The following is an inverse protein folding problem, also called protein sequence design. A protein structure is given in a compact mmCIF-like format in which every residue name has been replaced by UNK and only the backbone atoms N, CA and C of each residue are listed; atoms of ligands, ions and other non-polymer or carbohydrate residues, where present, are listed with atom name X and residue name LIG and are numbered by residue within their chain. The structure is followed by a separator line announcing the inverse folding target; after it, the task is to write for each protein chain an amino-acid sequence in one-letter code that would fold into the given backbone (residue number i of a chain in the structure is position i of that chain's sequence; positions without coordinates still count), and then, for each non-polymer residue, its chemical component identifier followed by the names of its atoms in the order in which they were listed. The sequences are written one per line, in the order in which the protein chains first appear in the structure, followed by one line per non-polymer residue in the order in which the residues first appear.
data_IF_551268642946
#
_entry.id   IF_551268642946
#
_cell.length_a   1.000
_cell.length_b   1.000
_cell.length_c   1.000
_cell.angle_alpha   90.00
_cell.angle_beta   90.00
_cell.angle_gamma   90.00
#
_symmetry.space_group_name_H-M   'P 1'
#
loop_
_entity.id
_entity.type
_entity.pdbx_description
1 polymer ?
#
# COMPACT_ATOMS: atom_id res chain seq x y z
N UNK A 1 9.62 -40.44 -29.15
CA UNK A 1 8.40 -40.97 -29.89
C UNK A 1 7.50 -41.12 -29.21
N UNK A 2 7.57 -42.10 -28.16
CA UNK A 2 6.65 -42.64 -27.27
C UNK A 2 6.78 -41.51 -26.20
N UNK A 3 7.30 -41.01 -25.48
CA UNK A 3 7.56 -39.47 -24.81
C UNK A 3 6.51 -38.44 -24.72
N UNK A 4 6.78 -38.30 -25.90
CA UNK A 4 5.74 -36.71 -26.66
C UNK A 4 4.63 -37.17 -26.53
N UNK A 5 4.36 -38.97 -26.97
CA UNK A 5 3.18 -39.36 -27.26
C UNK A 5 2.26 -39.44 -25.81
N UNK A 6 2.93 -40.04 -24.65
CA UNK A 6 2.38 -40.16 -23.38
C UNK A 6 2.32 -38.86 -22.53
N UNK A 7 3.10 -37.64 -22.60
CA UNK A 7 3.20 -36.67 -22.34
C UNK A 7 1.47 -35.39 -23.22
N UNK A 8 1.48 -35.67 -24.75
CA UNK A 8 0.39 -35.46 -25.01
C UNK A 8 -0.96 -36.02 -24.47
N UNK A 9 -1.18 -37.54 -24.46
CA UNK A 9 -1.84 -37.81 -23.43
C UNK A 9 -2.51 -37.64 -21.84
N UNK A 10 -1.26 -37.73 -21.38
CA UNK A 10 -1.13 -37.34 -20.06
C UNK A 10 -2.18 -35.62 -20.35
N UNK A 11 -1.40 -34.64 -20.88
CA UNK A 11 -2.11 -33.12 -20.62
C UNK A 11 -3.50 -33.42 -21.34
N UNK A 12 -3.88 -34.19 -22.02
CA UNK A 12 -5.43 -34.34 -22.56
C UNK A 12 -6.24 -35.12 -21.19
N UNK A 13 -5.91 -35.88 -20.52
CA UNK A 13 -6.39 -36.34 -19.25
C UNK A 13 -6.64 -35.37 -18.46
N UNK A 14 -5.14 -34.47 -17.93
CA UNK A 14 -5.57 -33.62 -16.74
C UNK A 14 -6.23 -32.87 -17.76
N UNK A 15 -6.56 -32.16 -18.76
CA UNK A 15 -7.38 -31.09 -19.47
C UNK A 15 -8.95 -31.61 -19.64
N UNK A 16 -9.24 -33.19 -18.80
CA UNK A 16 -10.26 -33.86 -18.63
C UNK A 16 -11.42 -33.09 -17.96
N UNK A 17 -12.65 -32.85 -17.90
CA UNK A 17 -13.54 -31.82 -17.39
C UNK A 17 -13.46 -33.01 -15.91
N UNK A 18 -13.53 -33.90 -15.72
CA UNK A 18 -13.38 -34.62 -14.69
C UNK A 18 -11.75 -34.17 -14.02
N UNK A 19 -10.84 -34.15 -14.55
CA UNK A 19 -9.94 -34.29 -13.97
C UNK A 19 -9.52 -32.91 -13.59
N UNK A 20 -9.86 -31.70 -14.56
CA UNK A 20 -9.96 -30.40 -14.03
C UNK A 20 -11.15 -30.05 -12.45
N UNK A 21 -11.97 -30.56 -12.60
CA UNK A 21 -12.76 -30.51 -11.36
C UNK A 21 -12.33 -31.21 -10.16
N UNK A 22 -11.08 -32.40 -10.34
CA UNK A 22 -10.47 -32.81 -9.32
C UNK A 22 -8.99 -32.04 -8.44
N UNK A 23 -8.86 -31.33 -9.41
CA UNK A 23 -7.64 -30.85 -9.44
C UNK A 23 -8.30 -29.60 -8.79
N UNK A 24 -9.68 -28.75 -9.23
CA UNK A 24 -9.76 -27.51 -8.33
C UNK A 24 -10.56 -28.16 -6.98
N UNK A 25 -10.96 -29.22 -6.71
CA UNK A 25 -11.37 -30.12 -5.37
C UNK A 25 -9.61 -30.08 -4.52
N UNK A 26 -8.51 -30.61 -5.17
CA UNK A 26 -7.69 -30.58 -4.29
C UNK A 26 -6.96 -29.36 -4.34
N UNK A 27 -7.19 -28.01 -5.17
CA UNK A 27 -6.56 -26.60 -5.02
C UNK A 27 -7.30 -25.98 -3.89
N UNK A 28 -8.69 -26.07 -3.73
CA UNK A 28 -9.84 -25.60 -2.34
C UNK A 28 -9.50 -25.99 -1.33
N UNK A 29 -9.20 -27.53 -1.35
CA UNK A 29 -8.95 -28.46 -0.09
C UNK A 29 -7.07 -27.86 0.44
N UNK A 30 -6.87 -27.24 -0.27
CA UNK A 30 -5.05 -27.20 -0.12
C UNK A 30 -5.26 -25.87 0.63
N UNK A 31 -6.08 -25.00 0.03
CA UNK A 31 -6.43 -23.57 0.58
C UNK A 31 -6.77 -23.46 2.09
N UNK A 32 -8.03 -24.51 2.07
CA UNK A 32 -8.77 -24.65 3.19
C UNK A 32 -7.87 -25.24 4.38
N UNK A 33 -7.08 -25.87 3.89
CA UNK A 33 -5.40 -26.73 5.04
C UNK A 33 -5.01 -25.57 5.06
N UNK A 34 -4.47 -24.71 4.79
CA UNK A 34 -3.37 -23.65 5.00
C UNK A 34 -4.41 -22.92 6.05
N UNK A 35 -5.33 -22.58 5.80
CA UNK A 35 -6.13 -21.34 6.27
C UNK A 35 -6.77 -21.49 8.28
N UNK A 36 -6.39 -23.06 8.11
CA UNK A 36 -6.47 -24.16 9.79
C UNK A 36 -4.93 -23.30 9.85
N UNK A 37 -3.83 -22.83 9.55
CA UNK A 37 -2.93 -22.46 10.72
C UNK A 37 -3.02 -20.74 10.55
N UNK A 38 -1.65 -20.32 11.39
CA UNK A 38 -1.29 -18.86 11.05
C UNK A 38 -1.61 -18.27 9.87
N UNK A 39 -2.02 -17.58 9.60
CA UNK A 39 -1.56 -16.72 7.78
C UNK A 39 -1.24 -15.74 7.63
N UNK A 40 -0.11 -15.11 6.73
CA UNK A 40 0.54 -13.88 7.15
C UNK A 40 -0.86 -13.24 6.72
N UNK A 41 -0.75 -11.98 7.49
CA UNK A 41 -2.05 -10.95 7.27
C UNK A 41 -1.37 -9.75 6.44
N UNK A 42 -0.18 -9.55 5.70
CA UNK A 42 0.14 -8.85 4.66
C UNK A 42 1.58 -9.01 3.97
N UNK A 43 0.90 -10.11 2.78
CA UNK A 43 1.72 -10.20 1.77
C UNK A 43 1.94 -9.03 0.54
N UNK A 44 3.53 -9.03 0.16
CA UNK A 44 4.13 -7.88 -1.05
C UNK A 44 4.89 -8.84 -2.29
N UNK A 45 4.69 -8.87 -2.99
CA UNK A 45 4.87 -9.15 -4.30
C UNK A 45 5.89 -8.37 -5.10
N UNK A 46 6.69 -8.24 -5.84
CA UNK A 46 7.33 -8.10 -6.87
C UNK A 46 7.42 -8.88 -8.20
N UNK A 47 6.58 -8.34 -9.03
CA UNK A 47 6.15 -9.51 -10.13
C UNK A 47 6.92 -9.61 -10.84
N UNK A 48 8.13 -10.12 -11.14
CA UNK A 48 9.27 -9.92 -11.96
C UNK A 48 9.24 -11.04 -12.62
N UNK A 49 10.03 -10.72 -14.13
CA UNK A 49 9.66 -12.09 -15.31
C UNK A 49 9.01 -11.80 -16.59
N UNK A 50 8.13 -11.17 -16.09
CA UNK A 50 7.23 -11.11 -17.59
C UNK A 50 7.67 -10.73 -18.53
N UNK A 51 8.64 -9.44 -18.89
CA UNK A 51 9.47 -9.29 -20.60
C UNK A 51 10.52 -10.91 -20.58
N UNK A 52 10.95 -11.15 -19.97
CA UNK A 52 11.40 -12.46 -19.92
C UNK A 52 10.73 -13.96 -20.35
N UNK A 53 9.76 -13.71 -19.56
CA UNK A 53 8.45 -14.99 -20.14
C UNK A 53 8.36 -14.43 -21.59
N UNK A 54 7.95 -13.60 -21.94
CA UNK A 54 7.19 -12.62 -23.17
C UNK A 54 8.56 -13.35 -24.25
N UNK A 55 9.72 -13.12 -24.11
CA UNK A 55 11.10 -13.26 -25.12
C UNK A 55 11.53 -14.94 -25.02
N UNK A 56 10.91 -15.91 -24.17
CA UNK A 56 11.21 -16.88 -23.95
C UNK A 56 10.18 -17.78 -24.73
N UNK A 57 8.91 -17.22 -24.93
CA UNK A 57 7.92 -17.59 -25.61
C UNK A 57 7.20 -16.93 -26.87
N UNK A 58 8.59 -16.25 -27.53
CA UNK A 58 8.36 -15.42 -28.69
C UNK A 58 7.30 -14.86 -28.37
N UNK A 59 6.88 -13.95 -27.83
CA UNK A 59 5.18 -13.49 -27.94
C UNK A 59 5.73 -11.96 -27.58
N UNK A 60 4.69 -11.00 -27.88
CA UNK A 60 5.00 -9.68 -27.67
C UNK A 60 5.06 -9.12 -26.19
N UNK A 61 6.08 -8.42 -25.71
CA UNK A 61 5.92 -7.77 -24.61
C UNK A 61 5.11 -7.69 -23.38
N UNK A 62 3.94 -6.53 -24.53
CA UNK A 62 2.95 -6.17 -23.83
C UNK A 62 1.99 -7.56 -23.44
N UNK A 63 1.92 -8.62 -24.17
CA UNK A 63 1.04 -10.03 -23.86
C UNK A 63 1.93 -10.61 -22.90
N UNK A 64 3.17 -10.35 -22.20
CA UNK A 64 3.75 -10.91 -21.05
C UNK A 64 3.55 -9.91 -20.03
N UNK A 65 3.11 -9.30 -20.41
CA UNK A 65 2.66 -8.64 -18.92
C UNK A 65 1.01 -8.70 -18.59
N UNK A 66 0.35 -8.76 -19.85
CA UNK A 66 -1.21 -9.10 -19.86
C UNK A 66 -1.03 -10.31 -19.23
N UNK A 67 -0.50 -11.68 -19.44
CA UNK A 67 -0.32 -12.75 -18.65
C UNK A 67 0.18 -12.81 -17.53
N UNK A 68 0.98 -11.55 -17.13
CA UNK A 68 1.30 -11.00 -15.87
C UNK A 68 0.27 -10.89 -14.84
N UNK A 69 -0.60 -10.15 -15.36
CA UNK A 69 -1.96 -9.65 -14.87
C UNK A 69 -2.77 -10.75 -14.24
N UNK A 70 -3.21 -11.82 -15.64
CA UNK A 70 -3.64 -13.07 -15.24
C UNK A 70 -3.55 -13.65 -14.18
N UNK A 71 -1.72 -13.89 -13.69
CA UNK A 71 -1.45 -14.18 -12.93
C UNK A 71 -1.37 -13.72 -11.49
N UNK A 72 -1.35 -12.32 -11.42
CA UNK A 72 -2.02 -11.48 -10.13
C UNK A 72 -3.70 -11.87 -10.08
N UNK A 73 -4.21 -11.94 -10.70
CA UNK A 73 -5.78 -12.44 -10.31
C UNK A 73 -5.64 -13.98 -9.48
N UNK A 74 -4.79 -14.94 -10.55
CA UNK A 74 -5.22 -16.25 -9.58
C UNK A 74 -4.17 -15.86 -8.39
N UNK A 75 -3.36 -15.33 -7.90
CA UNK A 75 -2.64 -15.13 -6.54
C UNK A 75 -3.72 -14.27 -5.62
N UNK A 76 -4.12 -13.17 -5.97
CA UNK A 76 -4.98 -12.85 -5.14
C UNK A 76 -5.94 -13.53 -4.70
N UNK A 77 -6.76 -14.58 -5.80
CA UNK A 77 -7.90 -15.17 -5.04
C UNK A 77 -7.15 -16.40 -4.31
N UNK A 78 -5.95 -16.78 -3.85
CA UNK A 78 -5.23 -17.76 -3.26
C UNK A 78 -5.17 -16.89 -1.78
N UNK A 79 -4.64 -15.98 -1.88
CA UNK A 79 -4.43 -14.80 -0.86
C UNK A 79 -5.72 -14.61 -0.13
N UNK A 80 -6.71 -14.08 -0.53
CA UNK A 80 -7.73 -13.79 0.09
C UNK A 80 -8.59 -15.46 0.49
N UNK A 81 -8.76 -16.24 -0.23
CA UNK A 81 -9.19 -17.82 0.00
C UNK A 81 -8.14 -18.07 1.41
N UNK A 82 -7.16 -18.24 1.61
CA UNK A 82 -6.20 -18.09 2.71
C UNK A 82 -6.61 -17.15 3.85
N UNK A 83 -6.69 -16.22 3.56
CA UNK A 83 -6.85 -15.34 4.97
C UNK A 83 -6.14 -14.27 4.97
N UNK A 84 -5.37 -14.05 4.04
CA UNK A 84 -4.34 -12.31 4.13
C UNK A 84 -5.66 -11.24 3.59
N UNK A 85 -4.96 -10.30 5.00
CA UNK A 85 -5.81 -9.51 5.00
C UNK A 85 -5.19 -7.87 3.89
N UNK A 86 -4.02 -8.49 4.24
CA UNK A 86 -3.51 -7.03 2.93
C UNK A 86 -2.78 -7.67 1.82
N UNK A 87 -2.90 -7.21 0.49
CA UNK A 87 -1.97 -7.94 -0.46
C UNK A 87 -1.38 -6.31 -1.20
N UNK A 88 0.06 -5.95 -0.95
CA UNK A 88 0.61 -5.05 -1.26
C UNK A 88 1.59 -5.70 -3.18
N UNK A 89 1.34 -4.78 -4.15
CA UNK A 89 2.04 -5.35 -5.68
C UNK A 89 2.72 -4.57 -5.99
N UNK A 90 4.44 -4.67 -6.20
CA UNK A 90 4.84 -3.35 -7.34
C UNK A 90 4.53 -3.84 -8.65
N UNK A 91 3.38 -3.10 -8.79
CA UNK A 91 3.12 -2.64 -10.13
C UNK A 91 3.92 -1.77 -11.19
N UNK A 92 4.76 -0.58 -10.61
CA UNK A 92 5.18 0.11 -11.23
C UNK A 92 6.13 1.05 -10.65
N UNK A 93 7.53 1.08 -10.84
CA UNK A 93 8.14 1.72 -10.31
C UNK A 93 9.05 3.11 -10.42
N UNK A 94 9.07 4.06 -10.16
CA UNK A 94 9.78 5.84 -10.68
C UNK A 94 10.84 5.08 -11.60
N UNK A 95 11.57 4.54 -11.12
CA UNK A 95 13.03 3.96 -12.19
C UNK A 95 12.74 3.62 -13.49
N UNK A 96 11.38 2.63 -14.03
CA UNK A 96 10.74 2.46 -15.06
C UNK A 96 10.68 3.35 -15.76
N UNK A 97 10.22 5.11 -15.43
CA UNK A 97 10.58 5.94 -16.33
C UNK A 97 11.39 5.84 -17.40
N UNK A 98 12.97 5.51 -16.92
CA UNK A 98 14.01 5.42 -17.70
C UNK A 98 13.82 4.56 -18.87
N UNK A 99 12.58 3.16 -19.12
CA UNK A 99 12.45 2.91 -20.54
C UNK A 99 11.94 3.34 -21.85
N UNK A 100 11.43 3.12 -22.54
CA UNK A 100 11.16 3.64 -23.74
C UNK A 100 10.13 4.30 -23.73
N UNK A 101 9.73 5.71 -24.43
CA UNK A 101 8.31 5.90 -23.93
C UNK A 101 7.12 5.24 -24.10
N UNK A 102 7.41 4.35 -25.37
CA UNK A 102 6.24 3.16 -25.98
C UNK A 102 5.89 2.03 -25.07
N UNK A 103 6.93 1.53 -24.00
CA UNK A 103 6.72 0.87 -23.13
C UNK A 103 5.83 1.18 -21.77
N UNK A 104 6.54 2.35 -21.65
CA UNK A 104 6.04 3.01 -20.36
C UNK A 104 4.62 3.86 -20.64
N UNK A 105 4.07 4.40 -21.93
CA UNK A 105 2.41 4.05 -22.27
C UNK A 105 1.87 3.15 -22.34
N UNK A 106 2.48 1.84 -22.83
CA UNK A 106 1.76 1.02 -23.08
C UNK A 106 1.40 0.45 -21.15
N UNK A 107 2.59 0.38 -20.59
CA UNK A 107 1.97 -0.09 -18.90
C UNK A 107 0.85 1.00 -18.23
N UNK A 108 1.30 2.16 -19.14
CA UNK A 108 0.52 3.33 -18.16
C UNK A 108 -1.58 2.71 -18.61
N UNK A 109 -1.13 2.51 -19.70
CA UNK A 109 -2.65 2.05 -20.40
C UNK A 109 -3.42 0.85 -20.32
N UNK A 110 -2.29 0.04 -20.03
CA UNK A 110 -2.77 -1.32 -19.62
C UNK A 110 -3.18 -1.53 -17.58
N UNK A 111 -2.31 -0.41 -17.00
CA UNK A 111 -2.55 -0.44 -15.28
C UNK A 111 -4.40 0.35 -15.87
N UNK A 112 -4.80 1.37 -16.63
CA UNK A 112 -5.56 1.83 -16.50
C UNK A 112 -6.81 0.84 -16.93
N UNK A 113 -6.97 -0.16 -18.10
CA UNK A 113 -7.67 -0.97 -18.05
C UNK A 113 -7.73 -2.33 -17.60
N UNK A 114 -6.90 -2.56 -16.62
CA UNK A 114 -6.45 -3.89 -15.69
C UNK A 114 -7.56 -3.65 -14.31
N UNK A 115 -6.89 -2.03 -13.94
CA UNK A 115 -7.33 -1.62 -12.57
C UNK A 115 -8.89 -1.55 -12.53
N UNK A 116 -9.32 -1.01 -13.99
CA UNK A 116 -11.14 -0.68 -14.05
C UNK A 116 -11.69 -2.22 -14.36
N UNK A 117 -10.93 -3.22 -15.01
CA UNK A 117 -11.34 -4.60 -14.77
C UNK A 117 -11.71 -5.54 -13.46
N UNK A 118 -10.60 -5.29 -12.38
CA UNK A 118 -10.70 -5.75 -11.27
C UNK A 118 -11.78 -4.98 -10.22
N UNK A 119 -11.83 -3.95 -10.67
CA UNK A 119 -12.94 -3.07 -9.89
C UNK A 119 -14.62 -3.11 -10.08
N UNK A 120 -14.68 -3.73 -11.33
CA UNK A 120 -16.59 -3.85 -11.33
C UNK A 120 -16.89 -4.79 -10.70
N UNK A 121 -18.32 -4.26 -10.58
CA UNK A 121 -19.10 -5.53 -9.26
C UNK A 121 -19.48 -6.87 -10.48
N UNK A 122 -18.89 -7.73 -9.34
CA UNK A 122 -18.91 -8.75 -9.41
C UNK A 122 -17.80 -9.52 -9.43
N UNK A 123 -16.82 -8.73 -9.83
CA UNK A 123 -15.08 -9.02 -10.10
C UNK A 123 -14.75 -9.28 -8.84
N UNK A 124 -13.37 -9.89 -9.02
CA UNK A 124 -12.70 -10.25 -8.06
C UNK A 124 -12.50 -9.31 -6.83
N UNK A 125 -12.12 -7.97 -6.69
CA UNK A 125 -12.43 -7.16 -5.32
C UNK A 125 -13.27 -7.17 -4.96
N UNK A 126 -14.50 -7.25 -5.44
CA UNK A 126 -15.97 -6.98 -4.58
C UNK A 126 -16.40 -8.56 -3.93
N UNK A 127 -16.08 -9.85 -4.72
CA UNK A 127 -16.48 -10.77 -4.71
C UNK A 127 -16.17 -11.12 -3.25
N UNK A 128 -14.93 -10.45 -2.77
CA UNK A 128 -13.20 -10.86 -1.45
C UNK A 128 -13.74 -9.72 -0.28
N UNK A 129 -15.29 -8.78 -0.87
CA UNK A 129 -14.62 -7.57 0.30
C UNK A 129 -13.40 -6.73 0.02
N UNK A 130 -12.75 -6.62 -1.11
CA UNK A 130 -11.05 -5.85 -0.93
C UNK A 130 -11.35 -4.80 -1.43
N UNK A 131 -11.07 -3.56 -0.64
CA UNK A 131 -10.62 -2.04 -1.34
C UNK A 131 -9.35 -2.24 -1.87
N UNK A 132 -9.13 -1.26 -3.28
CA UNK A 132 -7.68 -0.67 -3.72
C UNK A 132 -7.55 0.32 -3.50
N UNK A 133 -6.26 0.36 -2.95
CA UNK A 133 -5.46 1.90 -2.80
C UNK A 133 -3.94 1.64 -3.71
N UNK A 134 -3.78 3.26 -4.48
CA UNK A 134 -2.56 3.39 -5.11
C UNK A 134 -1.61 4.18 -4.32
N UNK A 135 -0.67 3.12 -3.80
CA UNK A 135 0.16 3.64 -3.29
C UNK A 135 1.57 4.48 -4.52
N UNK A 136 1.73 5.75 -3.89
CA UNK A 136 2.86 6.05 -5.07
C UNK A 136 3.09 7.69 -5.20
N UNK A 137 3.91 7.93 -6.08
CA UNK A 137 4.15 9.42 -7.09
C UNK A 137 2.79 9.34 -8.05
N UNK A 138 1.35 10.18 -7.37
CA UNK A 138 0.22 10.19 -8.43
C UNK A 138 0.48 11.82 -9.31
N UNK A 139 1.14 12.29 -9.39
CA UNK A 139 2.00 13.61 -10.25
C UNK A 139 2.88 13.21 -11.34
N UNK A 140 3.40 11.79 -11.10
CA UNK A 140 4.13 11.35 -12.37
C UNK A 140 3.14 10.82 -13.20
N UNK A 141 1.83 10.17 -12.93
CA UNK A 141 0.48 9.39 -13.24
C UNK A 141 -0.52 10.20 -14.30
N UNK A 142 -0.44 10.07 -15.58
CA UNK A 142 -1.21 10.55 -16.71
C UNK A 142 -2.21 11.01 -16.60
N UNK A 143 -2.78 12.26 -16.78
CA UNK A 143 -4.53 12.52 -15.62
C UNK A 143 -5.30 11.74 -16.08
N UNK A 144 -5.05 11.05 -17.69
CA UNK A 144 -6.92 9.72 -17.75
C UNK A 144 -6.16 8.50 -17.46
N UNK A 145 -5.41 8.44 -16.50
CA UNK A 145 -4.83 6.67 -16.44
C UNK A 145 -5.09 7.12 -14.63
N UNK A 146 -5.12 8.41 -14.22
CA UNK A 146 -4.91 8.79 -12.53
C UNK A 146 -6.55 8.91 -12.54
N UNK A 147 -7.50 9.37 -13.05
CA UNK A 147 -8.73 9.39 -13.04
C UNK A 147 -9.43 8.10 -13.28
N UNK A 148 -8.73 6.99 -13.92
CA UNK A 148 -9.62 5.66 -13.97
C UNK A 148 -8.91 5.15 -12.58
N UNK A 149 -7.77 5.47 -11.81
CA UNK A 149 -7.22 4.89 -10.78
C UNK A 149 -8.58 5.17 -9.94
N UNK A 150 -8.59 7.07 -9.69
CA UNK A 150 -9.18 7.17 -8.39
C UNK A 150 -11.41 6.75 -8.85
N UNK A 151 -11.12 6.16 -10.06
CA UNK A 151 -12.76 5.77 -10.40
C UNK A 151 -12.73 3.71 -9.35
N UNK A 152 -11.34 3.32 -9.91
CA UNK A 152 -11.46 2.29 -9.17
C UNK A 152 -10.98 1.99 -7.63
N UNK A 153 -10.61 2.97 -6.73
CA UNK A 153 -10.37 3.07 -5.63
C UNK A 153 -11.32 3.66 -5.04
N UNK A 154 -12.72 4.64 -5.76
CA UNK A 154 -13.87 5.34 -5.47
C UNK A 154 -15.23 3.88 -5.54
N UNK A 155 -14.87 3.18 -6.50
CA UNK A 155 -15.83 1.51 -6.64
C UNK A 155 -15.77 0.49 -5.27
N UNK A 156 -14.58 0.36 -5.11
CA UNK A 156 -14.10 -0.53 -4.04
C UNK A 156 -13.81 0.27 -2.29
N UNK A 157 -14.14 1.29 -2.35
CA UNK A 157 -14.14 2.36 -1.00
C UNK A 157 -15.15 1.86 0.07
N UNK A 158 -15.72 1.06 -0.15
CA UNK A 158 -16.92 0.51 0.89
C UNK A 158 -17.20 -0.90 1.35
N UNK A 159 -15.91 -1.60 0.59
CA UNK A 159 -15.02 -2.83 0.97
C UNK A 159 -13.93 -2.59 2.78
N UNK A 160 -14.45 -3.27 3.33
CA UNK A 160 -13.52 -3.48 4.36
C UNK A 160 -12.81 -4.47 4.89
N UNK A 161 -13.02 -5.67 4.56
CA UNK A 161 -12.66 -7.07 4.40
C UNK A 161 -10.69 -7.56 4.84
N UNK A 162 -10.58 -6.92 3.27
CA UNK A 162 -9.03 -7.21 2.73
C UNK A 162 -8.59 -5.94 1.85
N UNK A 163 -7.68 -5.47 1.41
CA UNK A 163 -7.22 -4.43 0.58
C UNK A 163 -6.17 -4.89 -0.30
N UNK A 164 -6.12 -4.05 -1.30
CA UNK A 164 -5.12 -4.13 -2.01
C UNK A 164 -4.25 -3.07 -2.43
N UNK A 165 -2.92 -2.94 -2.19
CA UNK A 165 -1.81 -1.78 -2.04
C UNK A 165 -1.11 -1.92 -3.62
N UNK A 166 -1.33 -0.98 -4.50
CA UNK A 166 -0.68 -1.21 -6.17
C UNK A 166 -0.14 -0.25 -6.02
N UNK A 167 1.28 -0.23 -5.83
CA UNK A 167 2.55 0.27 -5.92
C UNK A 167 3.04 0.85 -7.46
N UNK A 168 2.51 2.34 -7.76
CA UNK A 168 2.34 2.53 -8.89
C UNK A 168 2.34 4.10 -8.67
N UNK A 169 3.24 5.02 -9.20
CA UNK A 169 4.45 5.32 -9.80
C UNK A 169 5.27 4.94 -8.02
N UNK A 170 6.11 4.03 -7.58
CA UNK A 170 6.16 3.87 -6.23
C UNK A 170 8.04 3.76 -6.33
N UNK A 171 8.78 4.19 -5.39
CA UNK A 171 10.09 3.84 -5.02
C UNK A 171 10.01 4.27 -2.77
N UNK A 172 10.65 3.02 -2.52
CA UNK A 172 10.26 2.94 -1.16
C UNK A 172 11.43 4.49 -0.70
N UNK A 173 12.43 4.68 -1.26
CA UNK A 173 13.51 5.54 -1.13
C UNK A 173 12.15 7.15 -1.23
N UNK A 174 11.12 7.18 -1.97
CA UNK A 174 10.80 8.31 -2.38
C UNK A 174 9.51 8.96 -1.15
N UNK A 175 8.75 7.12 -1.10
CA UNK A 175 7.62 6.90 0.18
C UNK A 175 8.37 7.87 1.38
N UNK A 176 9.46 7.54 2.00
CA UNK A 176 10.59 8.14 3.16
C UNK A 176 10.72 9.15 3.27
N UNK A 177 10.78 9.86 2.04
CA UNK A 177 11.51 11.03 1.81
C UNK A 177 9.99 12.12 1.24
N UNK A 178 8.99 11.30 1.48
CA UNK A 178 7.32 12.14 1.39
C UNK A 178 6.83 12.26 2.96
N UNK A 179 7.10 11.14 3.39
CA UNK A 179 6.68 10.70 4.70
C UNK A 179 7.22 11.58 6.02
N UNK A 180 8.86 11.93 5.70
CA UNK A 180 9.61 12.95 6.42
C UNK A 180 9.43 14.40 5.90
N UNK A 181 8.78 14.32 4.74
CA UNK A 181 8.36 16.06 4.56
C UNK A 181 7.04 16.17 5.27
N UNK A 182 6.22 15.25 5.27
CA UNK A 182 4.81 14.95 5.91
C UNK A 182 4.86 15.54 7.37
N UNK A 183 5.83 14.95 8.18
CA UNK A 183 6.35 15.31 9.45
C UNK A 183 6.56 16.36 9.46
N UNK A 184 7.89 16.95 8.99
CA UNK A 184 8.07 18.20 8.78
C UNK A 184 7.13 19.39 8.51
N UNK A 185 6.29 19.32 7.74
CA UNK A 185 5.18 19.93 7.37
C UNK A 185 3.76 19.89 8.66
N UNK A 186 3.82 18.63 9.41
CA UNK A 186 3.15 18.92 10.68
C UNK A 186 3.84 19.52 11.65
N UNK A 187 5.03 19.57 11.84
CA UNK A 187 5.85 19.81 13.27
C UNK A 187 5.91 21.26 12.66
N UNK A 188 5.46 21.90 11.61
CA UNK A 188 5.92 23.65 11.66
C UNK A 188 4.99 24.52 11.36
N UNK A 189 3.61 23.27 11.69
CA UNK A 189 2.41 24.39 11.51
C UNK A 189 1.88 24.30 13.34
N UNK A 190 1.55 25.16 13.52
CA UNK A 190 1.46 26.33 14.93
C UNK A 190 0.72 25.18 15.56
N UNK A 191 0.58 24.62 16.66
CA UNK A 191 -0.27 24.14 17.73
C UNK A 191 -2.01 24.77 17.52
N UNK A 192 -2.70 24.58 17.34
CA UNK A 192 -3.90 25.28 17.74
C UNK A 192 -4.62 25.78 18.84
N UNK A 193 -4.83 26.78 18.62
CA UNK A 193 -5.09 27.77 20.53
C UNK A 193 -6.49 27.17 20.58
N UNK A 194 -6.62 26.70 21.60
CA UNK A 194 -8.07 26.54 22.28
C UNK A 194 -8.99 27.91 21.75
N UNK A 195 -10.40 27.81 21.00
CA UNK A 195 -10.87 28.70 21.09
C UNK A 195 -11.72 29.25 22.41
N UNK A 196 -11.89 30.42 22.95
CA UNK A 196 -12.44 31.07 23.78
C UNK A 196 -13.90 30.73 24.08
N UNK A 197 -14.13 29.88 24.22
CA UNK A 197 -16.15 28.99 23.97
C UNK A 197 -16.20 27.55 23.83
N UNK A 198 -15.21 26.89 23.13
CA UNK A 198 -15.50 25.93 23.32
C UNK A 198 -15.12 24.93 24.55
N UNK A 199 -15.92 24.77 26.28
CA UNK A 199 -15.89 24.30 27.26
C UNK A 199 -15.35 22.93 26.50
N UNK A 200 -14.09 22.35 27.04
CA UNK A 200 -13.44 21.30 26.95
C UNK A 200 -14.23 20.12 28.47
N UNK A 201 -14.98 19.54 27.67
CA UNK A 201 -15.64 18.84 28.28
C UNK A 201 -14.60 17.60 29.06
N UNK A 202 -14.69 18.08 30.17
CA UNK A 202 -13.50 17.37 31.15
C UNK A 202 -14.05 15.78 31.05
N UNK A 203 -12.89 15.52 31.12
CA UNK A 203 -12.87 13.77 31.61
C UNK A 203 -13.52 13.99 32.31
N UNK A 204 -15.05 12.71 32.28
CA UNK A 204 -16.04 12.22 33.39
C UNK A 204 -15.33 12.22 34.60
N UNK A 205 -15.73 12.43 35.76
CA UNK A 205 -15.08 12.62 36.78
C UNK A 205 -16.12 11.31 37.85
N UNK A 206 -15.85 10.24 38.06
CA UNK A 206 -16.37 9.25 39.02
C UNK A 206 -17.17 9.77 40.18
N UNK A 207 -16.86 10.64 40.44
CA UNK A 207 -17.23 11.47 41.19
C UNK A 207 -19.02 12.24 41.19
N UNK A 208 -18.82 12.62 39.74
CA UNK A 208 -20.10 12.92 39.36
C UNK A 208 -21.37 11.24 39.36
N UNK A 209 -20.71 10.43 38.62
CA UNK A 209 -21.68 9.19 38.79
C UNK A 209 -22.04 8.95 40.22
N UNK A 210 -20.63 8.75 41.10
CA UNK A 210 -21.42 8.68 42.26
C UNK A 210 -22.32 9.24 43.41
N UNK A 211 -22.55 10.64 42.89
CA UNK A 211 -23.14 11.70 43.20
C UNK A 211 -24.70 12.03 42.38
N UNK A 212 -24.86 11.13 41.02
CA UNK A 212 -25.72 11.03 40.48
C UNK A 212 -27.04 10.01 40.50
N UNK A 213 -25.56 8.72 41.22
CA UNK A 213 -26.09 7.43 41.77
C UNK A 213 -27.24 7.70 43.33
N UNK A 214 -25.91 8.63 44.37
CA UNK A 214 -26.86 8.90 45.60
C UNK A 214 -27.98 9.99 45.15
N UNK A 215 -28.34 11.13 44.75
CA UNK A 215 -29.10 11.74 44.10
C UNK A 215 -30.75 10.77 43.99
N UNK A 216 -30.44 10.05 42.61
CA UNK A 216 -31.93 9.23 42.58
C UNK A 216 -31.87 7.98 43.70
N UNK A 217 -31.09 7.77 44.38
CA UNK A 217 -31.09 6.78 45.73
C UNK A 217 -32.05 7.52 46.94
N UNK A 218 -31.71 8.76 46.60
CA UNK A 218 -32.84 9.67 47.39
C UNK A 218 -34.51 9.66 47.20
N UNK A 219 -34.74 9.63 46.23
CA UNK A 219 -36.30 9.68 45.52
C UNK A 219 -36.84 8.61 45.57
N UNK A 220 -36.34 7.45 46.17
CA UNK A 220 -36.94 6.07 45.98
C UNK A 220 -37.49 5.87 47.34
N UNK A 221 -37.55 6.56 48.31
CA UNK A 221 -38.35 6.38 49.41
C UNK A 221 -38.86 7.48 49.88
N UNK A 222 -39.94 7.79 49.03
CA UNK A 222 -41.36 8.23 49.61
C UNK A 222 -42.80 7.17 49.32
N UNK A 223 -43.41 6.48 50.15
CA UNK A 223 -44.71 5.51 50.02
C UNK A 223 -45.98 6.65 50.20
N UNK A 224 -46.00 7.35 49.13
CA UNK A 224 -47.83 7.41 49.29
C UNK A 224 -47.91 8.43 47.67
N UNK A 225 -48.42 7.90 46.87
CA UNK A 225 -49.79 8.51 46.41
C UNK A 225 -49.56 7.89 44.90
N UNK A 226 -51.15 7.65 44.01
CA UNK A 226 -51.87 6.61 43.58
C UNK A 226 -51.53 7.32 42.21
N UNK A 227 -51.37 5.88 40.97
CA UNK A 227 -51.27 6.35 39.92
C UNK A 227 -52.63 7.27 39.13
N UNK A 228 -52.37 8.26 38.26
CA UNK A 228 -53.65 8.86 37.38
C UNK A 228 -52.75 9.03 36.00
N UNK A 229 -53.16 8.36 35.06
CA UNK A 229 -53.22 8.44 33.59
C UNK A 229 -53.61 9.78 33.00
N UNK A 230 -53.17 10.94 32.15
CA UNK A 230 -53.31 11.74 30.94
C UNK A 230 -51.97 11.81 30.04
N UNK A 231 -52.44 11.06 28.16
CA UNK A 231 -51.81 11.56 27.29
C UNK A 231 -52.90 12.48 26.64
N UNK A 232 -52.69 13.74 25.59
CA UNK A 232 -52.42 13.32 24.49
C UNK A 232 -51.39 13.99 23.83
N UNK A 233 -50.79 14.17 22.37
CA UNK A 233 -50.75 14.23 21.02
C UNK A 233 -49.77 15.49 21.08
N UNK A 234 -48.83 16.02 19.85
CA UNK A 234 -49.31 15.43 18.46
C UNK A 234 -48.60 15.63 17.77
N UNK A 235 -48.94 14.52 16.14
CA UNK A 235 -48.18 15.11 14.81
C UNK A 235 -46.82 14.92 14.69
N UNK A 236 -46.28 14.23 13.42
CA UNK A 236 -47.24 13.42 12.17
C UNK A 236 -46.46 12.71 11.57
N UNK A 237 -46.87 12.66 10.28
CA UNK A 237 -46.36 10.81 9.89
C UNK A 237 -46.09 10.48 8.52
N UNK A 238 -46.00 9.39 8.93
CA UNK A 238 -45.40 8.76 7.11
C UNK A 238 -45.85 9.03 5.65
N UNK A 239 -45.09 8.76 4.41
CA UNK A 239 -45.05 7.86 3.55
C UNK A 239 -46.56 8.55 2.29
N UNK A 240 -46.29 8.76 0.97
CA UNK A 240 -46.74 7.96 0.07
C UNK A 240 -45.76 7.73 -1.47
N UNK A 241 -46.05 7.24 -2.00
CA UNK A 241 -45.86 7.29 -3.66
C UNK A 241 -46.64 7.84 -4.14
N UNK A 242 -46.41 8.28 -5.82
CA UNK A 242 -47.35 7.79 -6.92
C UNK A 242 -46.08 7.67 -8.71
N UNK A 243 -46.28 7.00 -9.16
CA UNK A 243 -45.82 6.86 -10.55
C UNK A 243 -46.49 7.80 -11.86
N UNK A 244 -46.04 7.79 -12.70
CA UNK A 244 -46.40 7.49 -14.17
C UNK A 244 -45.38 8.68 -15.46
N UNK A 245 -45.33 7.63 -16.68
CA UNK A 245 -44.48 7.41 -17.77
C UNK A 245 -45.02 8.29 -18.76
N UNK A 246 -44.16 8.47 -19.98
CA UNK A 246 -44.55 8.38 -21.83
C UNK A 246 -43.23 9.09 -22.45
N UNK A 247 -42.98 8.43 -23.05
CA UNK A 247 -42.76 8.36 -24.97
C UNK A 247 -42.19 9.57 -25.00
N UNK A 248 -41.75 9.86 -26.78
CA UNK A 248 -41.14 8.85 -27.43
C UNK A 248 -39.93 9.73 -28.09
N UNK A 249 -39.44 9.17 -29.13
CA UNK A 249 -38.80 9.30 -30.46
C UNK A 249 -37.75 10.32 -30.86
N UNK A 250 -36.75 9.75 -32.15
CA UNK A 250 -36.13 10.14 -32.99
C UNK A 250 -34.74 10.58 -33.21
N UNK A 251 -34.01 9.77 -33.56
CA UNK A 251 -32.80 10.39 -34.78
C UNK A 251 -31.38 10.90 -34.33
N UNK A 252 -30.30 10.13 -34.82
CA UNK A 252 -29.59 9.69 -35.99
C UNK A 252 -28.68 10.90 -35.98
N UNK A 253 -27.33 10.28 -35.97
CA UNK A 253 -26.07 10.65 -36.57
C UNK A 253 -24.79 10.10 -36.38
N UNK A 254 -24.30 9.22 -37.49
CA UNK A 254 -23.16 8.86 -37.59
C UNK A 254 -21.99 10.00 -38.57
N UNK A 255 -20.85 9.87 -38.21
CA UNK A 255 -20.04 9.02 -39.36
C UNK A 255 -18.95 8.22 -39.14
N UNK A 256 -18.76 7.33 -39.57
CA UNK A 256 -17.23 6.73 -39.98
C UNK A 256 -16.02 7.85 -40.32
N UNK A 257 -14.93 7.62 -39.84
CA UNK A 257 -13.86 7.92 -40.63
C UNK A 257 -12.21 7.16 -40.41
N UNK A 258 -12.09 6.35 -40.77
CA UNK A 258 -10.38 5.43 -40.23
C UNK A 258 -10.14 5.58 -42.04
N UNK A 259 -9.18 4.77 -42.69
CA UNK A 259 -7.94 4.77 -41.92
C UNK A 259 -7.01 5.86 -43.30
N UNK A 260 -5.76 5.74 -42.01
CA UNK A 260 -4.21 5.50 -42.98
C UNK A 260 -3.39 4.77 -41.95
N UNK A 261 -2.80 3.96 -42.62
CA UNK A 261 -1.41 3.42 -42.92
C UNK A 261 -0.38 4.62 -43.12
N UNK A 262 0.47 4.30 -42.86
CA UNK A 262 1.80 3.39 -43.04
C UNK A 262 3.08 2.71 -42.63
N UNK A 263 3.08 1.26 -42.79
CA UNK A 263 4.39 0.68 -42.07
C UNK A 263 5.43 0.82 -43.34
N UNK A 264 6.64 0.33 -43.38
CA UNK A 264 7.63 -0.52 -41.82
C UNK A 264 8.74 0.14 -42.15
N UNK A 265 9.72 -0.81 -41.43
CA UNK A 265 11.47 -0.49 -41.61
C UNK A 265 12.01 0.76 -40.63
N UNK A 266 12.74 0.21 -39.53
CA UNK A 266 13.78 -0.15 -39.78
C UNK A 266 14.59 -0.90 -38.41
N UNK A 267 15.57 -1.60 -38.95
CA UNK A 267 16.61 -2.34 -37.64
C UNK A 267 17.18 -1.72 -36.67
N UNK A 268 17.17 -2.18 -35.53
CA UNK A 268 18.48 -1.99 -35.01
C UNK A 268 18.86 -3.15 -33.68
N UNK A 269 20.08 -4.13 -33.84
CA UNK A 269 20.51 -4.67 -32.67
C UNK A 269 20.67 -3.95 -31.67
N UNK A 270 20.91 -4.28 -30.17
CA UNK A 270 21.66 -4.29 -29.47
C UNK A 270 21.66 -4.90 -27.78
N UNK A 271 22.46 -5.72 -27.34
CA UNK A 271 22.92 -5.82 -26.55
C UNK A 271 22.19 -6.02 -24.89
N UNK A 272 22.70 -6.85 -24.11
CA UNK A 272 22.42 -7.00 -22.77
C UNK A 272 23.59 -6.12 -22.37
N UNK A 273 23.22 -5.67 -21.70
CA UNK A 273 23.74 -5.03 -20.07
C UNK A 273 23.38 -4.94 -19.14
N UNK A 274 23.76 -6.13 -18.28
CA UNK A 274 24.18 -6.10 -16.52
C UNK A 274 24.47 -4.87 -15.90
N UNK A 275 23.68 -4.63 -14.72
CA UNK A 275 24.45 -3.65 -13.96
C UNK A 275 23.24 -3.82 -12.81
N UNK A 276 24.38 -4.29 -11.56
CA UNK A 276 24.28 -4.76 -10.44
C UNK A 276 25.49 -3.45 -9.70
N UNK A 277 24.75 -1.88 -9.02
CA UNK A 277 25.51 -1.56 -8.27
C UNK A 277 24.93 -1.60 -6.45
N UNK A 278 25.90 -2.28 -5.88
CA UNK A 278 26.09 -2.48 -4.11
C UNK A 278 27.30 -1.07 -4.16
N UNK A 279 27.01 0.30 -3.49
CA UNK A 279 27.96 0.88 -3.13
C UNK A 279 27.78 0.68 -1.61
N UNK A 280 29.03 0.01 -1.19
CA UNK A 280 29.83 0.21 0.51
C UNK A 280 30.19 1.51 0.09
N UNK A 281 29.88 2.52 1.18
CA UNK A 281 30.89 3.73 1.83
C UNK A 281 31.79 3.26 2.63
N UNK A 282 33.22 3.36 2.95
CA UNK A 282 34.09 3.72 3.81
C UNK A 282 34.72 5.28 3.38
N UNK A 283 35.21 6.07 4.35
CA UNK A 283 35.59 7.50 4.48
C UNK A 283 37.18 7.35 4.15
N UNK A 284 37.97 8.60 2.80
CA UNK A 284 39.07 8.74 2.89
C UNK A 284 39.43 10.15 2.99
N UNK A 285 40.05 10.40 3.89
CA UNK A 285 40.83 11.60 4.25
C UNK A 285 41.66 12.13 3.01
N UNK A 286 42.08 13.33 2.66
CA UNK A 286 42.96 13.91 1.53
C UNK A 286 43.25 15.11 1.92
N UNK A 287 44.60 15.66 2.73
CA UNK A 287 45.20 16.91 2.94
C UNK A 287 45.94 17.24 1.60
N UNK A 288 46.05 18.82 1.79
CA UNK A 288 46.54 19.86 1.40
C UNK A 288 46.86 20.08 -0.30
N UNK A 289 46.93 21.12 -1.19
CA UNK A 289 47.99 21.74 -2.05
C UNK A 289 48.48 23.31 -0.77
N UNK A 290 49.24 24.21 -1.28
CA UNK A 290 49.85 24.92 -0.45
C UNK A 290 49.25 26.27 -1.61
N UNK A 291 49.18 27.68 -1.28
CA UNK A 291 49.76 28.73 -1.83
C UNK A 291 50.12 29.83 -0.55
N UNK A 292 50.65 30.63 -1.12
CA UNK A 292 51.99 31.35 -0.37
C UNK A 292 51.50 33.33 -0.27
N UNK A 293 51.44 33.86 0.58
CA UNK A 293 52.40 35.83 1.20
C UNK A 293 52.55 35.74 2.00
N UNK A 294 53.22 36.72 2.77
CA UNK A 294 54.26 36.93 3.78
C UNK A 294 53.77 37.27 5.34
N UNK A 295 54.91 37.74 5.90
CA UNK A 295 54.63 37.52 7.62
C UNK A 295 54.76 38.75 8.28
N UNK A 296 54.50 38.75 9.58
CA UNK A 296 55.35 39.78 10.52
C UNK A 296 54.23 40.61 11.20
N UNK A 297 53.53 41.10 12.50
CA UNK A 297 54.50 40.49 13.68
C UNK A 297 53.65 40.67 14.87
N UNK A 298 53.82 40.00 15.90
CA UNK A 298 53.40 40.56 17.78
C UNK A 298 53.12 41.49 18.10
N UNK A 299 51.90 41.77 19.10
CA UNK A 299 51.84 42.07 20.47
C UNK A 299 50.50 42.44 20.99
N UNK A 300 50.04 42.28 21.53
CA UNK A 300 49.31 42.88 23.03
C UNK A 300 48.20 42.04 23.23
N UNK A 301 47.82 41.52 24.41
CA UNK A 301 46.63 41.66 24.92
C UNK A 301 46.77 43.43 26.03
N UNK A 302 45.18 44.06 26.37
CA UNK A 302 44.73 43.52 27.15
C UNK A 302 43.06 43.84 27.57
N UNK A 303 42.30 42.85 28.05
CA UNK A 303 41.20 43.41 28.62
C UNK A 303 40.41 44.83 28.07
N UNK A 304 38.86 44.66 28.30
CA UNK A 304 37.83 44.97 28.52
C UNK A 304 36.67 43.72 28.55
N UNK A 305 35.58 44.45 29.96
CA UNK A 305 34.24 43.52 30.22
C UNK A 305 33.04 44.27 29.66
N UNK A 306 32.17 43.82 29.83
CA UNK A 306 31.01 43.78 28.58
C UNK A 306 30.35 44.98 28.45
N UNK A 307 29.82 45.69 27.19
CA UNK A 307 28.81 46.24 26.72
C UNK A 307 27.23 45.46 26.91
N UNK A 308 26.63 46.26 27.81
CA UNK A 308 25.33 46.35 27.93
C UNK A 308 24.55 46.35 26.93
N UNK A 309 23.48 45.93 26.74
CA UNK A 309 22.48 45.79 25.19
C UNK A 309 22.09 47.05 24.96
N UNK A 310 21.10 47.37 24.12
CA UNK A 310 20.14 48.19 23.56
C UNK A 310 18.67 47.14 24.24
N UNK A 311 18.03 47.57 24.78
CA UNK A 311 16.53 46.91 24.88
C UNK A 311 15.26 47.27 23.35
N UNK A 312 15.41 45.79 22.69
CA UNK A 312 14.76 46.06 22.18
C UNK A 312 13.16 45.87 22.29
N UNK A 313 12.04 46.71 22.02
CA UNK A 313 10.76 46.64 22.31
C UNK A 313 10.34 45.33 21.86
N UNK A 314 10.12 44.62 22.73
CA UNK A 314 9.29 43.19 22.47
C UNK A 314 7.97 43.62 21.45
N UNK A 315 8.20 43.01 20.13
CA UNK A 315 6.56 43.23 19.35
C UNK A 315 5.85 42.25 19.87
N UNK A 316 4.84 42.32 20.08
CA UNK A 316 3.26 41.58 20.79
C UNK A 316 3.14 41.03 19.38
N UNK A 317 3.68 40.12 18.70
CA UNK A 317 3.80 39.22 17.67
C UNK A 317 3.05 37.70 18.61
N UNK A 318 1.66 37.24 18.22
CA UNK A 318 1.39 36.04 18.44
C UNK A 318 2.54 34.79 18.72
N UNK A 319 2.75 34.58 20.01
CA UNK A 319 3.90 33.30 19.93
C UNK A 319 2.85 32.04 19.73
N UNK A 320 3.46 31.60 18.25
CA UNK A 320 2.93 30.31 17.75
C UNK A 320 3.61 29.50 18.51
N UNK A 321 3.12 28.40 18.86
CA UNK A 321 3.40 27.46 20.03
C UNK A 321 3.55 26.05 18.77
N UNK A 322 4.81 25.65 18.78
CA UNK A 322 5.03 24.13 17.99
C UNK A 322 4.91 23.20 18.48
N UNK A 323 4.89 21.92 17.74
CA UNK A 323 5.40 20.72 18.40
C UNK A 323 6.61 20.42 18.67
N UNK A 324 6.98 19.76 19.83
CA UNK A 324 8.43 19.64 20.22
C UNK A 324 8.86 18.72 19.26
N UNK A 325 10.29 18.77 18.59
CA UNK A 325 11.09 17.99 17.73
C UNK A 325 11.56 17.02 18.13
N UNK A 326 11.83 17.11 19.89
CA UNK A 326 12.72 15.89 20.41
C UNK A 326 11.25 14.49 20.02
N UNK A 327 10.27 14.96 20.38
CA UNK A 327 9.16 13.99 19.68
C UNK A 327 8.97 12.98 18.46
N UNK A 328 9.60 13.17 17.75
CA UNK A 328 9.75 12.85 16.30
C UNK A 328 10.37 11.24 16.46
N UNK A 329 9.96 10.49 16.24
CA UNK A 329 9.97 8.69 16.55
C UNK A 329 10.04 8.17 14.91
N UNK A 330 10.74 6.79 15.38
CA UNK A 330 9.99 5.86 14.10
C UNK A 330 8.86 5.99 13.75
N UNK A 331 8.15 5.74 14.90
CA UNK A 331 6.91 5.85 14.81
C UNK A 331 5.63 6.84 14.36
N UNK A 332 6.32 8.29 14.48
CA UNK A 332 6.08 9.34 13.92
C UNK A 332 6.30 9.68 12.34
N UNK A 333 7.39 8.79 11.91
CA UNK A 333 7.65 8.77 10.09
C UNK A 333 6.78 7.68 9.72
N UNK A 334 6.28 6.06 10.75
CA UNK A 334 5.34 5.86 9.81
C UNK A 334 4.25 5.65 10.08
N UNK A 335 3.62 6.59 11.03
CA UNK A 335 2.39 7.53 10.63
C UNK A 335 2.47 7.67 9.38
N UNK A 336 3.07 8.48 8.64
CA UNK A 336 2.97 9.31 7.25
C UNK A 336 3.43 8.83 6.15
N UNK A 337 3.94 7.12 6.12
CA UNK A 337 4.11 6.44 5.05
C UNK A 337 2.87 6.25 4.43
N UNK A 338 2.46 5.60 2.86
CA UNK A 338 1.60 5.02 2.24
C UNK A 338 1.00 4.38 3.30
N UNK A 339 1.79 3.35 3.80
CA UNK A 339 0.92 2.10 4.55
C UNK A 339 0.82 2.12 5.85
N UNK A 340 0.54 3.52 6.35
CA UNK A 340 0.09 3.34 7.65
C UNK A 340 -0.81 2.87 8.47
N UNK A 341 -2.32 2.49 7.74
CA UNK A 341 -3.02 2.00 8.16
C UNK A 341 -2.97 0.22 7.93
N UNK A 342 -1.84 0.02 7.34
CA UNK A 342 -1.36 -1.28 7.58
C UNK A 342 -1.07 -2.46 8.47
N UNK A 343 -1.44 -3.76 8.46
CA UNK A 343 -0.74 -4.40 8.74
C UNK A 343 0.82 -4.93 8.81
N UNK A 344 1.41 -4.82 10.20
CA UNK A 344 3.06 -5.67 9.14
C UNK A 344 2.93 -6.09 8.56
N UNK A 345 4.21 -5.97 7.78
CA UNK A 345 4.60 -6.91 6.56
C UNK A 345 4.73 -8.05 6.83
N UNK A 346 4.38 -8.94 6.51
CA UNK A 346 4.94 -10.23 7.31
C UNK A 346 5.47 -11.36 5.90
N UNK A 347 5.54 -11.13 4.78
CA UNK A 347 6.25 -11.51 3.71
C UNK A 347 6.50 -10.82 2.56
N UNK A 348 7.65 -10.89 2.19
CA UNK A 348 8.03 -10.64 0.82
C UNK A 348 8.31 -11.38 -0.23
N UNK A 349 7.69 -11.31 -1.57
CA UNK A 349 7.92 -12.78 -2.42
C UNK A 349 8.46 -11.46 -4.07
N UNK A 350 9.76 -12.33 -4.12
CA UNK A 350 10.07 -11.65 -5.36
C UNK A 350 10.13 -12.95 -6.64
N UNK A 351 9.91 -12.97 -7.82
CA UNK A 351 9.81 -13.42 -8.77
C UNK A 351 11.01 -13.47 -9.87
N UNK A 352 11.39 -14.76 -10.16
CA UNK A 352 12.29 -14.61 -11.41
C UNK A 352 13.99 -14.64 -10.99
N UNK A 353 14.27 -14.94 -10.12
CA UNK A 353 15.12 -15.41 -9.65
C UNK A 353 16.47 -14.36 -9.30
N UNK A 354 15.91 -13.45 -9.25
CA UNK A 354 17.04 -11.92 -8.76
C UNK A 354 16.63 -12.01 -7.76
N UNK A 355 17.58 -12.07 -6.69
CA UNK A 355 17.90 -11.17 -5.40
C UNK A 355 18.06 -9.94 -4.95
N UNK A 356 16.72 -9.65 -4.77
CA UNK A 356 17.16 -7.76 -4.51
C UNK A 356 15.44 -6.89 -4.50
N UNK A 357 15.64 -5.93 -3.53
CA UNK A 357 14.58 -5.24 -3.35
C UNK A 357 14.01 -4.34 -4.61
N UNK A 358 15.18 -4.08 -4.76
CA UNK A 358 14.81 -2.65 -6.18
C UNK A 358 14.15 -1.53 -5.46
N UNK A 359 14.20 -1.25 -3.90
CA UNK A 359 13.89 -0.21 -3.84
C UNK A 359 12.71 -0.43 -3.66
N UNK A 360 11.83 -1.54 -2.86
CA UNK A 360 10.52 -2.02 -2.77
C UNK A 360 10.54 -2.80 -1.35
N UNK A 361 9.31 -1.45 -0.46
CA UNK A 361 8.72 -1.93 0.89
C UNK A 361 10.05 -1.51 1.87
N UNK A 362 10.69 -1.08 1.61
CA UNK A 362 12.06 -0.98 2.49
C UNK A 362 12.45 -0.62 3.87
N UNK A 363 11.59 -0.03 4.07
CA UNK A 363 11.12 0.46 5.97
C UNK A 363 10.22 -0.74 6.19
N UNK A 364 8.91 -0.76 5.51
CA UNK A 364 8.34 -2.00 6.14
C UNK A 364 8.99 -3.10 6.13
N UNK A 365 9.64 -3.69 5.33
CA UNK A 365 10.41 -4.65 5.44
C UNK A 365 11.17 -5.26 6.53
N UNK A 366 12.06 -4.37 7.12
CA UNK A 366 12.93 -4.20 7.67
C UNK A 366 13.53 -5.17 9.13
N UNK A 367 12.17 -5.46 9.89
CA UNK A 367 12.33 -6.15 10.76
C UNK A 367 11.91 -8.02 10.87
N UNK A 368 10.74 -7.95 11.33
CA UNK A 368 9.82 -9.09 11.19
C UNK A 368 9.38 -9.71 9.72
N UNK A 369 9.75 -8.95 8.90
CA UNK A 369 9.23 -9.55 6.87
C UNK A 369 10.31 -11.28 6.82
N UNK A 370 9.48 -11.88 6.48
CA UNK A 370 10.10 -12.84 5.48
C UNK A 370 10.50 -12.51 4.32
N UNK A 371 11.77 -12.78 3.54
CA UNK A 371 12.10 -11.63 2.14
C UNK A 371 12.28 -13.61 1.55
N UNK A 372 11.39 -13.76 0.06
CA UNK A 372 11.88 -14.77 -0.01
C UNK A 372 11.53 -14.76 -1.90
N UNK A 373 12.97 -15.03 -2.15
CA UNK A 373 13.30 -15.29 -3.70
C UNK A 373 12.62 -16.73 -4.19
N UNK A 374 12.16 -16.50 -5.51
CA UNK A 374 11.24 -17.51 -6.19
C UNK A 374 12.31 -17.41 -7.79
N UNK A 375 13.17 -19.05 -8.39
CA UNK A 375 13.28 -18.79 -9.38
C UNK A 375 12.15 -19.59 -10.37
N UNK A 376 11.02 -18.66 -10.51
CA UNK A 376 10.13 -19.01 -11.26
C UNK A 376 9.58 -17.83 -11.43
N UNK A 377 9.41 -17.92 -13.34
CA UNK A 377 8.73 -16.14 -13.82
C UNK A 377 7.53 -15.89 -13.24
N UNK A 378 7.21 -14.66 -13.18
CA UNK A 378 5.61 -14.18 -12.87
C UNK A 378 4.67 -14.51 -13.59
N UNK A 379 4.63 -14.76 -14.69
CA UNK A 379 3.28 -14.95 -15.21
C UNK A 379 2.97 -16.62 -15.30
N UNK A 380 4.34 -16.99 -14.98
CA UNK A 380 3.88 -19.14 -14.57
C UNK A 380 3.80 -19.07 -13.40
N UNK A 381 3.99 -18.28 -12.37
CA UNK A 381 3.81 -18.25 -11.00
C UNK A 381 2.70 -18.79 -10.67
N UNK A 382 2.02 -19.99 -9.66
CA UNK A 382 0.64 -20.25 -9.64
C UNK A 382 0.71 -20.70 -7.95
N UNK A 383 -0.49 -21.83 -8.24
CA UNK A 383 -0.61 -21.99 -6.16
C UNK A 383 0.41 -22.94 -6.01
N UNK A 384 0.88 -24.07 -6.68
CA UNK A 384 1.98 -24.78 -6.74
C UNK A 384 2.94 -24.51 -6.03
N UNK A 385 3.66 -23.09 -6.76
CA UNK A 385 4.44 -22.55 -6.08
C UNK A 385 4.94 -21.82 -5.37
N UNK A 386 3.23 -21.31 -4.72
CA UNK A 386 2.88 -20.01 -3.60
C UNK A 386 2.78 -21.14 -2.36
N UNK A 387 2.07 -22.61 -2.44
CA UNK A 387 1.72 -23.29 -1.48
C UNK A 387 3.14 -23.96 -0.36
N UNK A 388 4.58 -23.99 -0.72
CA UNK A 388 5.64 -24.56 -0.59
C UNK A 388 6.07 -23.18 0.67
N UNK A 389 6.07 -21.83 -0.08
CA UNK A 389 6.18 -20.84 0.53
C UNK A 389 5.37 -20.37 2.19
N UNK A 390 4.23 -20.26 1.54
CA UNK A 390 3.03 -20.34 3.32
C UNK A 390 3.42 -21.44 3.90
N UNK A 391 3.54 -22.70 3.65
CA UNK A 391 3.89 -23.55 4.18
C UNK A 391 4.89 -23.72 5.69
N UNK A 392 6.30 -22.99 4.54
CA UNK A 392 7.25 -23.12 5.11
C UNK A 392 7.38 -21.50 5.78
N UNK A 393 6.70 -20.17 6.11
CA UNK A 393 6.02 -19.38 6.73
C UNK A 393 5.53 -20.06 7.96
N UNK A 394 4.61 -20.71 7.68
CA UNK A 394 3.88 -21.13 8.86
C UNK A 394 4.41 -22.35 9.80
N UNK A 395 5.35 -22.99 9.05
CA UNK A 395 6.46 -24.04 10.04
C UNK A 395 7.34 -22.88 10.83
N UNK A 396 7.77 -22.22 10.05
CA UNK A 396 8.75 -21.16 10.94
C UNK A 396 8.17 -20.47 12.17
N UNK A 397 6.88 -19.94 12.15
CA UNK A 397 6.26 -19.03 12.69
C UNK A 397 5.90 -20.21 14.33
N UNK A 398 5.75 -21.25 14.03
CA UNK A 398 4.76 -22.39 14.92
C UNK A 398 6.94 -22.73 15.89
N UNK A 399 7.65 -22.69 14.82
CA UNK A 399 9.14 -23.18 15.52
C UNK A 399 9.41 -21.95 16.37
N UNK A 400 9.09 -20.84 16.08
CA UNK A 400 9.60 -19.45 16.86
C UNK A 400 8.95 -19.48 18.39
N UNK A 401 7.19 -19.61 17.73
CA UNK A 401 6.71 -19.60 19.04
C UNK A 401 7.00 -20.96 20.18
N UNK A 402 7.34 -21.68 19.57
CA UNK A 402 7.77 -22.81 20.64
C UNK A 402 9.33 -23.01 21.15
N UNK A 403 10.05 -21.73 20.29
CA UNK A 403 11.63 -21.94 21.19
C UNK A 403 11.50 -20.61 22.03
N UNK A 404 9.98 -19.95 22.22
CA UNK A 404 10.27 -18.82 23.18
C UNK A 404 10.63 -17.29 22.31
N UNK A 405 11.02 -17.40 21.36
CA UNK A 405 11.45 -16.02 20.78
C UNK A 405 10.53 -15.31 20.40
N UNK A 406 9.44 -15.33 20.80
CA UNK A 406 8.16 -14.75 20.24
C UNK A 406 8.66 -13.10 21.44
N UNK A 407 8.71 -11.83 20.91
CA UNK A 407 8.68 -10.93 20.92
C UNK A 407 9.07 -10.55 22.27
N UNK A 408 10.66 -10.58 22.41
CA UNK A 408 11.60 -9.85 23.79
C UNK A 408 11.55 -8.23 22.88
N UNK A 409 10.85 -7.26 23.55
CA UNK A 409 11.40 -5.70 23.66
C UNK A 409 13.07 -6.20 23.64
N UNK A 410 13.75 -5.64 22.93
CA UNK A 410 14.84 -5.06 23.18
C UNK A 410 14.91 -3.52 23.60
N UNK A 411 14.86 -3.68 24.78
CA UNK A 411 15.17 -2.03 25.38
C UNK A 411 16.59 -2.17 25.12
N UNK A 412 16.77 -0.94 24.10
CA UNK A 412 17.98 -0.25 23.87
C UNK A 412 17.90 0.55 25.35
N UNK A 413 19.04 0.42 26.47
CA UNK A 413 19.41 0.81 27.46
C UNK A 413 20.02 2.29 26.75
#
# INVERSE_FOLDING_TARGET
MASKQISTFRKWILSSPPAEWALNQLRELLIGAIKQGNVPRHVAFVMDGNRRYARSHRIETVEGHNLGFEALARILEVCYKSGVHTVTIYAFSIENFKRSKYEVDALMDMAKIKLTQLSQHGELLDRYGASIRILGQRSLIKPDVLESMDRACSMTAHNDKTVLNVCFPYTSRDEITTAMRRTVQEYSKPVPQPQPGHERRTPFTEERIKNTLRSQHRHAHDPDEPMSCVDPRENSPSASSTSLASEASTQSDTPSDQPNEPDPDQDEADASSMSSSTTTLHPEVLSSSSASSPPTSYTGSPTSKPLSSPSTSKSDAPQHQYKNLEDITSSTVTSHLFTASDPPLDLLIRTSGVERLSDFMLWQCHQDTRIVFLDVLWPEFDLWQFLPVLWEWQWRGRKEEMMGLGSGEIKVD
#
